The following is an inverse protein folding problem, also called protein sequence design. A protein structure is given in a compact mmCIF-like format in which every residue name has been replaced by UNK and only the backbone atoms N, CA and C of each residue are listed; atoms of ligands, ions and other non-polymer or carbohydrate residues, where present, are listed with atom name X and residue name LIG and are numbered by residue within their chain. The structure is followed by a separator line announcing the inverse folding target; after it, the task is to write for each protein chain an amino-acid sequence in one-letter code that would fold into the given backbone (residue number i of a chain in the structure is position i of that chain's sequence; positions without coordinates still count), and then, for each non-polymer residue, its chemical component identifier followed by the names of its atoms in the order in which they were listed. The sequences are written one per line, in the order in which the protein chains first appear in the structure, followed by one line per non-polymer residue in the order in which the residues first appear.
data_IF_741881111460
#
_entry.id   IF_741881111460
#
_cell.length_a   1.000
_cell.length_b   1.000
_cell.length_c   1.000
_cell.angle_alpha   90.00
_cell.angle_beta   90.00
_cell.angle_gamma   90.00
#
_symmetry.space_group_name_H-M   'P 1'
#
loop_
_entity.id
_entity.type
_entity.pdbx_description
1 polymer ?
#
# COMPACT_ATOMS: atom_id res chain seq x y z
N UNK A 1 2.20 7.00 -18.91
CA UNK A 1 2.12 5.71 -18.92
C UNK A 1 3.33 5.56 -18.52
N UNK A 2 4.03 5.28 -16.93
CA UNK A 2 5.54 4.91 -17.09
C UNK A 2 6.37 3.20 -17.05
N UNK A 3 4.77 2.39 -16.94
CA UNK A 3 5.26 0.90 -16.52
C UNK A 3 4.41 0.14 -17.57
N UNK A 4 5.08 0.26 -19.15
CA UNK A 4 3.88 -0.37 -19.63
C UNK A 4 4.06 -2.15 -19.85
N UNK A 5 4.74 -2.87 -18.96
CA UNK A 5 4.89 -4.28 -18.87
C UNK A 5 3.74 -4.35 -17.91
N UNK A 6 3.95 -3.54 -16.85
CA UNK A 6 2.89 -4.05 -15.20
C UNK A 6 1.83 -3.77 -16.41
N UNK A 7 1.52 -2.96 -16.97
CA UNK A 7 0.13 -2.78 -17.52
C UNK A 7 -0.46 -3.53 -18.46
N UNK A 8 0.89 -4.13 -19.01
CA UNK A 8 -0.05 -5.29 -19.86
C UNK A 8 -0.18 -6.56 -19.47
N UNK A 9 0.65 -6.97 -18.35
CA UNK A 9 0.30 -8.11 -17.18
C UNK A 9 -1.14 -8.05 -16.86
N UNK A 10 -1.10 -6.46 -15.57
CA UNK A 10 -2.79 -6.40 -15.34
C UNK A 10 -4.12 -6.50 -16.35
N UNK A 11 -3.36 -6.03 -17.29
CA UNK A 11 -4.94 -6.26 -18.19
C UNK A 11 -5.00 -7.90 -19.03
N UNK A 12 -3.75 -8.44 -19.28
CA UNK A 12 -4.07 -9.75 -19.49
C UNK A 12 -4.40 -10.74 -18.90
N UNK A 13 -4.48 -10.31 -16.97
CA UNK A 13 -5.00 -10.78 -16.18
C UNK A 13 -6.76 -10.45 -16.30
N UNK A 14 -6.71 -9.49 -16.17
CA UNK A 14 -8.30 -8.92 -16.57
C UNK A 14 -8.97 -9.27 -17.34
N UNK A 15 -8.29 -9.79 -18.73
CA UNK A 15 -9.26 -10.25 -19.87
C UNK A 15 -9.65 -11.97 -19.81
N UNK A 16 -8.06 -12.99 -19.24
CA UNK A 16 -8.15 -14.14 -18.03
C UNK A 16 -9.13 -14.04 -18.07
N UNK A 17 -9.56 -13.74 -16.95
CA UNK A 17 -10.32 -13.78 -15.50
C UNK A 17 -11.79 -13.43 -15.62
N UNK A 18 -11.72 -12.59 -16.93
CA UNK A 18 -13.66 -12.28 -17.14
C UNK A 18 -14.03 -13.04 -18.61
N UNK A 19 -12.76 -12.90 -19.59
CA UNK A 19 -13.18 -14.06 -20.63
C UNK A 19 -14.18 -12.69 -21.19
N UNK A 20 -13.88 -11.79 -21.18
CA UNK A 20 -15.02 -10.13 -21.96
C UNK A 20 -16.31 -10.11 -21.61
N UNK A 21 -16.78 -10.39 -20.14
CA UNK A 21 -17.56 -10.51 -19.78
C UNK A 21 -18.15 -8.83 -19.31
N UNK A 22 -18.74 -7.95 -19.73
CA UNK A 22 -19.11 -6.69 -19.27
C UNK A 22 -19.09 -5.75 -17.84
N UNK A 23 -20.09 -6.91 -17.29
CA UNK A 23 -20.62 -6.26 -15.97
C UNK A 23 -19.69 -7.54 -15.14
N UNK A 24 -19.03 -6.88 -14.19
CA UNK A 24 -18.21 -7.62 -13.00
C UNK A 24 -18.97 -7.14 -11.41
N UNK A 25 -19.21 -8.58 -10.89
CA UNK A 25 -19.07 -8.03 -9.62
C UNK A 25 -18.15 -7.89 -8.43
N UNK A 26 -17.90 -7.25 -7.84
CA UNK A 26 -16.96 -6.86 -6.35
C UNK A 26 -16.16 -7.74 -5.70
N UNK A 27 -17.32 -9.13 -5.49
CA UNK A 27 -16.65 -10.34 -5.24
C UNK A 27 -15.70 -10.88 -6.42
N UNK A 28 -15.74 -11.08 -7.61
CA UNK A 28 -15.02 -11.46 -8.25
C UNK A 28 -13.69 -10.92 -8.45
N UNK A 29 -13.17 -10.14 -7.90
CA UNK A 29 -12.20 -9.56 -7.85
C UNK A 29 -11.20 -9.88 -7.24
N UNK A 30 -11.63 -10.62 -6.14
CA UNK A 30 -11.07 -11.32 -5.60
C UNK A 30 -9.92 -12.57 -6.10
N UNK A 31 -10.49 -12.66 -7.61
CA UNK A 31 -9.48 -13.35 -8.56
C UNK A 31 -8.64 -12.75 -9.34
N UNK A 32 -8.55 -11.70 -9.05
CA UNK A 32 -7.57 -10.22 -10.24
C UNK A 32 -6.19 -10.28 -8.89
N UNK A 33 -5.62 -11.69 -9.11
CA UNK A 33 -4.15 -11.85 -8.05
C UNK A 33 -3.07 -10.63 -8.34
N UNK A 34 -3.21 -10.02 -9.33
CA UNK A 34 -1.81 -9.88 -10.13
C UNK A 34 -2.36 -8.21 -10.07
N UNK A 35 -3.51 -7.55 -10.51
CA UNK A 35 -4.14 -6.04 -10.44
C UNK A 35 -4.15 -6.18 -8.64
N UNK A 36 -4.27 -6.39 -7.85
CA UNK A 36 -4.01 -6.61 -6.14
C UNK A 36 -2.32 -5.82 -5.65
N UNK A 37 -1.56 -6.77 -6.11
CA UNK A 37 -0.03 -6.60 -6.55
C UNK A 37 0.07 -5.04 -6.80
N UNK A 38 -0.37 -4.87 -8.01
CA UNK A 38 -0.71 -3.22 -8.51
C UNK A 38 -1.15 -2.36 -7.51
N UNK A 39 -2.48 -2.81 -6.78
CA UNK A 39 -2.91 -1.50 -6.60
C UNK A 39 -2.32 -1.17 -4.82
N UNK A 40 -1.63 -2.52 -4.15
CA UNK A 40 -0.67 -2.20 -3.12
C UNK A 40 0.69 -1.23 -3.15
N UNK A 41 1.67 -1.76 -4.90
CA UNK A 41 2.65 -0.56 -5.10
C UNK A 41 2.19 0.53 -5.17
N UNK A 42 1.05 0.82 -5.58
CA UNK A 42 0.48 2.29 -6.62
C UNK A 42 0.21 2.75 -4.86
N UNK A 43 -0.02 2.60 -3.24
CA UNK A 43 -0.64 3.17 -2.41
C UNK A 43 0.49 3.19 -1.22
N UNK A 44 1.44 2.41 -1.73
CA UNK A 44 3.20 2.50 -1.46
C UNK A 44 3.89 3.55 -1.72
N UNK A 45 4.00 3.69 -3.16
CA UNK A 45 4.68 4.93 -3.60
C UNK A 45 3.86 5.72 -3.74
N UNK A 46 2.36 6.00 -3.93
CA UNK A 46 1.42 7.07 -4.08
C UNK A 46 0.07 7.01 -2.92
N UNK A 47 0.17 7.28 -1.19
CA UNK A 47 -0.44 7.28 -0.94
C UNK A 47 -1.42 8.55 -0.90
N UNK A 48 -2.73 8.30 -1.40
CA UNK A 48 -3.74 9.47 -1.00
C UNK A 48 -3.65 10.60 0.03
N UNK A 49 -2.83 9.60 1.26
CA UNK A 49 -3.13 10.89 2.33
C UNK A 49 -1.48 10.39 2.55
N UNK A 50 -0.57 11.39 2.42
CA UNK A 50 0.65 11.08 3.03
C UNK A 50 1.06 11.27 4.09
N UNK A 51 0.48 11.82 4.94
CA UNK A 51 0.85 12.21 6.39
C UNK A 51 -0.36 11.65 7.30
N UNK A 52 -1.38 10.90 6.72
CA UNK A 52 -2.63 10.65 7.37
C UNK A 52 -3.28 11.61 7.84
N UNK A 53 -4.16 11.05 9.13
CA UNK A 53 -5.15 11.84 9.92
C UNK A 53 -4.09 12.26 11.38
N UNK A 54 -4.25 13.36 11.65
CA UNK A 54 -3.16 13.88 12.85
C UNK A 54 -4.19 12.77 13.59
N UNK A 55 -3.15 12.12 14.96
CA UNK A 55 -3.45 11.62 16.32
C UNK A 55 -3.23 12.62 17.32
N UNK A 56 -4.05 12.20 18.31
CA UNK A 56 -3.96 13.14 19.52
C UNK A 56 -3.49 11.67 20.37
N UNK A 57 -2.28 11.96 21.05
CA UNK A 57 -2.37 11.09 22.68
C UNK A 57 -3.22 11.51 23.53
N UNK A 58 -3.24 9.98 24.50
CA UNK A 58 -4.45 9.92 25.50
C UNK A 58 -3.86 10.23 26.42
N UNK A 59 -2.83 9.80 27.06
CA UNK A 59 -1.58 10.00 28.16
C UNK A 59 -0.42 10.10 27.43
N UNK A 60 0.07 10.63 28.71
CA UNK A 60 1.74 10.48 28.59
C UNK A 60 2.29 9.28 28.51
N UNK A 61 2.98 9.10 26.97
CA UNK A 61 3.73 8.08 27.25
C UNK A 61 5.57 8.25 26.31
N UNK A 62 6.15 7.18 26.69
CA UNK A 62 7.43 7.03 26.44
C UNK A 62 7.66 6.34 25.17
N UNK A 63 8.40 7.20 23.79
CA UNK A 63 8.89 6.61 22.70
C UNK A 63 10.16 6.73 22.01
N UNK A 64 11.23 5.29 21.90
CA UNK A 64 12.23 5.58 21.39
C UNK A 64 13.29 6.79 22.44
N UNK A 65 12.93 7.01 23.72
CA UNK A 65 13.82 8.05 24.51
C UNK A 65 12.95 9.48 24.95
N UNK A 66 11.74 9.37 24.30
CA UNK A 66 11.34 10.78 24.32
C UNK A 66 10.00 10.70 25.08
N UNK A 67 9.75 11.50 26.13
CA UNK A 67 8.52 11.98 26.69
C UNK A 67 7.48 12.65 26.10
N UNK A 68 6.51 11.83 25.34
CA UNK A 68 5.58 12.61 24.60
C UNK A 68 4.36 12.92 25.15
N UNK A 69 3.66 14.36 25.82
CA UNK A 69 3.21 14.35 26.91
C UNK A 69 1.58 14.17 26.10
N UNK A 70 0.89 13.91 27.34
CA UNK A 70 -0.75 14.25 26.72
C UNK A 70 -1.45 15.40 25.99
N UNK A 71 -2.61 14.75 25.24
CA UNK A 71 -2.69 16.11 23.84
C UNK A 71 -2.02 16.21 22.72
N UNK A 72 -0.84 15.59 22.90
CA UNK A 72 0.28 15.96 21.91
C UNK A 72 -0.43 15.04 20.47
N UNK A 73 -0.24 16.12 19.36
CA UNK A 73 -0.82 15.85 17.95
C UNK A 73 0.88 14.79 17.39
N UNK A 74 0.50 13.97 16.78
CA UNK A 74 1.26 12.68 16.32
C UNK A 74 0.67 12.60 15.00
N UNK A 75 1.64 12.81 13.93
CA UNK A 75 1.41 12.59 12.26
C UNK A 75 2.55 11.25 11.59
N UNK A 76 1.90 10.65 11.32
CA UNK A 76 2.41 9.69 10.84
C UNK A 76 3.16 9.24 9.25
N UNK A 77 4.18 10.12 8.80
CA UNK A 77 4.84 9.84 7.44
C UNK A 77 4.78 9.18 6.38
N UNK A 78 3.56 8.54 6.20
CA UNK A 78 3.09 6.96 5.65
C UNK A 78 3.88 6.98 3.91
N UNK A 79 3.73 8.60 3.47
CA UNK A 79 4.99 8.68 2.33
C UNK A 79 6.45 8.41 2.14
N UNK A 80 7.40 8.71 3.38
CA UNK A 80 8.73 8.48 3.92
C UNK A 80 8.83 7.04 4.29
N UNK A 81 7.80 6.07 4.82
CA UNK A 81 8.16 4.89 5.26
C UNK A 81 7.59 3.92 4.23
N UNK A 82 6.83 4.49 3.42
CA UNK A 82 6.66 3.84 1.77
C UNK A 82 7.43 3.86 0.66
N UNK A 83 8.73 4.68 1.30
CA UNK A 83 9.78 5.15 -0.09
C UNK A 83 11.35 4.94 1.07
N UNK A 84 11.47 4.70 2.04
CA UNK A 84 12.65 4.19 3.30
C UNK A 84 13.40 3.14 2.44
N UNK A 85 14.22 3.37 2.05
CA UNK A 85 15.01 2.31 1.40
C UNK A 85 16.12 1.25 2.58
N UNK A 86 16.06 1.64 4.07
CA UNK A 86 15.81 0.56 4.71
C UNK A 86 15.51 -0.36 5.02
N UNK A 87 13.84 0.14 4.63
CA UNK A 87 12.65 -1.65 4.55
C UNK A 87 12.59 -2.01 2.87
N UNK A 88 12.75 -1.02 1.88
CA UNK A 88 11.90 -1.07 0.66
C UNK A 88 13.54 -1.13 -0.44
N UNK A 89 13.79 -2.53 -0.92
CA UNK A 89 14.94 -2.92 -1.93
C UNK A 89 14.24 -1.96 -3.52
N UNK A 90 14.64 -0.73 -4.07
CA UNK A 90 14.77 -0.21 -4.72
C UNK A 90 13.25 0.67 -4.79
N UNK A 91 13.52 1.24 -3.48
CA UNK A 91 12.52 1.97 -2.79
C UNK A 91 11.53 2.82 -4.17
N UNK A 92 12.32 3.72 -4.95
CA UNK A 92 11.57 4.66 -5.54
C UNK A 92 11.05 4.04 -6.80
N UNK A 93 11.43 2.50 -7.06
CA UNK A 93 10.89 1.66 -8.43
C UNK A 93 9.91 1.36 -8.05
N UNK A 94 8.86 1.03 -8.86
CA UNK A 94 7.33 0.90 -9.11
C UNK A 94 7.94 -0.99 -9.46
N UNK A 95 7.42 -1.74 -8.54
CA UNK A 95 7.39 -3.22 -8.64
C UNK A 95 6.62 -3.91 -7.53
N UNK A 96 5.40 -4.17 -8.58
CA UNK A 96 3.93 -4.86 -7.99
C UNK A 96 4.61 -5.98 -7.52
N UNK A 97 5.69 -6.96 -7.96
CA UNK A 97 6.05 -8.36 -7.40
C UNK A 97 6.51 -8.43 -6.35
N UNK A 98 7.24 -7.13 -5.41
CA UNK A 98 7.52 -7.31 -4.13
C UNK A 98 6.27 -7.75 -2.77
N UNK A 99 4.81 -7.84 -3.61
CA UNK A 99 4.08 -8.31 -3.11
C UNK A 99 3.55 -9.87 -3.08
N UNK A 100 4.09 -10.44 -4.11
CA UNK A 100 3.79 -11.43 -4.66
C UNK A 100 3.68 -12.75 -3.37
N UNK A 101 4.46 -12.41 -2.79
CA UNK A 101 4.73 -13.80 -1.29
C UNK A 101 4.19 -12.86 -0.10
N UNK A 102 3.53 -11.71 0.11
CA UNK A 102 3.34 -11.09 1.14
C UNK A 102 2.31 -11.37 2.13
N UNK A 103 1.65 -12.12 3.11
CA UNK A 103 0.86 -12.20 3.38
C UNK A 103 -0.33 -11.33 4.17
N UNK A 104 0.44 -10.23 3.94
CA UNK A 104 -0.37 -8.51 4.58
C UNK A 104 -1.23 -8.42 3.57
N UNK A 105 -2.15 -8.10 4.25
CA UNK A 105 -3.84 -7.68 3.67
C UNK A 105 -3.80 -6.59 3.91
N UNK A 106 -5.00 -5.66 3.15
CA UNK A 106 -5.08 -4.38 3.30
C UNK A 106 -5.52 -4.30 4.42
N UNK A 107 -6.07 -4.64 5.64
CA UNK A 107 -6.22 -4.49 7.11
C UNK A 107 -5.01 -4.29 7.65
N UNK A 108 -5.43 -2.21 8.23
CA UNK A 108 -4.36 -1.86 8.28
C UNK A 108 -3.93 -1.48 9.69
N UNK A 109 -3.21 -3.09 10.04
CA UNK A 109 -2.43 -2.52 11.32
C UNK A 109 -1.21 -3.06 10.59
N UNK A 110 -0.95 -3.39 9.76
CA UNK A 110 0.65 -3.48 9.22
C UNK A 110 0.76 -2.24 7.81
N UNK A 111 1.84 -1.71 7.82
CA UNK A 111 2.45 -0.37 7.05
C UNK A 111 3.15 -1.22 5.57
N UNK A 112 3.19 -2.09 5.73
CA UNK A 112 3.74 -3.11 4.25
C UNK A 112 2.52 -3.62 3.73
N UNK A 113 1.78 -2.63 3.28
CA UNK A 113 0.61 -3.26 2.93
C UNK A 113 0.97 -3.91 1.36
#
# INVERSE_FOLDING_TARGET
IRNPGVLKKAQAEVREVFQGKELVCETEFIRLKYLKLVIKETMRLHPTVPLLLPRECRESCHIDGYTIPLKTKVIVNAWALGRDPEYWHDADCFIPERFENSSIDFSGNNLEY
#
